data_IF_175910100149
#
_entry.id   IF_175910100149
#
_cell.length_a   1.000
_cell.length_b   1.000
_cell.length_c   1.000
_cell.angle_alpha   90.00
_cell.angle_beta   90.00
_cell.angle_gamma   90.00
#
_symmetry.space_group_name_H-M   'P 1'
#
loop_
_entity.id
_entity.type
_entity.pdbx_description
1 polymer ?
#
# COMPACT_ATOMS: atom_id res chain seq x y z
N UNK A 1 40.93 11.52 -25.19
CA UNK A 1 40.33 12.93 -24.16
C UNK A 1 39.48 13.49 -24.42
N UNK A 2 39.09 13.98 -25.28
CA UNK A 2 37.67 14.80 -25.92
C UNK A 2 36.39 13.94 -26.00
N UNK A 3 36.53 12.88 -26.72
CA UNK A 3 34.62 11.87 -27.08
C UNK A 3 34.19 11.12 -25.55
N UNK A 4 35.22 10.97 -24.46
CA UNK A 4 34.61 10.61 -23.06
C UNK A 4 33.96 11.28 -22.15
N UNK A 5 34.16 12.74 -22.58
CA UNK A 5 33.45 13.47 -21.83
C UNK A 5 32.14 13.86 -22.36
N UNK A 6 32.00 13.90 -23.56
CA UNK A 6 30.68 14.05 -23.85
C UNK A 6 29.92 12.95 -23.65
N UNK A 7 30.40 11.88 -23.94
CA UNK A 7 29.55 10.27 -23.92
C UNK A 7 29.40 10.63 -22.71
N UNK A 8 30.47 10.95 -21.58
CA UNK A 8 29.63 11.05 -19.74
C UNK A 8 28.61 11.83 -19.61
N UNK A 9 28.18 12.85 -20.24
CA UNK A 9 27.23 14.09 -20.17
C UNK A 9 26.07 13.31 -21.10
N UNK A 10 26.03 12.76 -22.00
CA UNK A 10 24.58 11.78 -22.34
C UNK A 10 24.29 10.82 -21.42
N UNK A 11 25.56 10.04 -20.89
CA UNK A 11 25.36 8.93 -19.73
C UNK A 11 24.27 9.60 -18.80
N UNK A 12 24.58 10.61 -18.48
CA UNK A 12 24.25 11.25 -16.79
C UNK A 12 22.99 11.91 -17.85
N UNK A 13 22.73 12.40 -18.29
CA UNK A 13 21.33 12.72 -19.33
C UNK A 13 20.37 11.89 -19.14
N UNK A 14 20.60 11.02 -19.68
CA UNK A 14 19.50 9.29 -19.66
C UNK A 14 19.72 9.17 -18.26
N UNK A 15 20.52 9.17 -17.61
CA UNK A 15 20.46 8.56 -16.05
C UNK A 15 19.28 9.48 -15.27
N UNK A 16 19.49 10.56 -15.50
CA UNK A 16 18.37 11.62 -14.95
C UNK A 16 16.86 11.09 -15.39
N UNK A 17 16.77 10.94 -16.88
CA UNK A 17 15.79 11.36 -17.68
C UNK A 17 15.43 9.23 -16.72
N UNK A 18 15.78 8.50 -17.31
CA UNK A 18 15.53 7.09 -16.46
C UNK A 18 14.54 7.49 -14.89
N UNK A 19 15.43 8.24 -14.23
CA UNK A 19 15.14 8.15 -12.67
C UNK A 19 14.10 9.02 -12.32
N UNK A 20 14.16 10.23 -13.05
CA UNK A 20 12.76 10.98 -13.06
C UNK A 20 11.15 9.89 -13.58
N UNK A 21 11.55 9.61 -14.80
CA UNK A 21 10.01 8.38 -15.29
C UNK A 21 10.52 7.21 -13.96
N UNK A 22 11.17 6.83 -13.77
CA UNK A 22 11.64 5.51 -12.65
C UNK A 22 10.51 5.87 -11.25
N UNK A 23 10.98 7.40 -10.93
CA UNK A 23 10.23 7.94 -9.67
C UNK A 23 8.55 7.98 -10.30
N UNK A 24 8.62 8.54 -11.23
CA UNK A 24 7.45 9.13 -11.22
C UNK A 24 6.34 7.85 -11.66
N UNK A 25 6.81 6.69 -12.30
CA UNK A 25 5.94 5.78 -12.45
C UNK A 25 6.04 4.82 -10.89
N UNK A 26 6.51 4.67 -10.27
CA UNK A 26 6.66 4.00 -8.88
C UNK A 26 5.92 4.93 -7.55
N UNK A 27 5.43 6.39 -8.01
CA UNK A 27 4.87 7.25 -7.01
C UNK A 27 3.25 6.44 -7.48
N UNK A 28 2.59 6.55 -8.78
CA UNK A 28 1.85 6.44 -9.24
C UNK A 28 1.11 4.90 -9.10
N UNK A 29 2.48 3.64 -8.82
CA UNK A 29 2.17 2.20 -8.44
C UNK A 29 1.88 2.20 -7.14
N UNK A 30 2.41 2.93 -6.48
CA UNK A 30 2.36 3.09 -4.79
C UNK A 30 1.46 3.88 -4.58
N UNK A 31 0.57 4.58 -4.60
CA UNK A 31 -0.64 5.63 -4.85
C UNK A 31 -1.99 4.16 -5.31
N UNK A 32 -1.30 3.49 -6.40
CA UNK A 32 -2.71 2.37 -6.71
C UNK A 32 -2.88 1.27 -5.42
N UNK A 33 -1.48 0.91 -5.34
CA UNK A 33 -1.59 -0.15 -4.23
C UNK A 33 -2.16 0.41 -3.03
N UNK A 34 -1.12 1.53 -2.38
CA UNK A 34 -2.05 2.23 -0.93
C UNK A 34 -3.39 2.19 -1.05
N UNK A 35 -3.74 2.58 -2.18
CA UNK A 35 -5.65 2.42 -2.18
C UNK A 35 -6.23 1.45 -2.28
N UNK A 36 -5.80 0.23 -2.72
CA UNK A 36 -6.17 -1.23 -2.79
C UNK A 36 -5.73 -1.96 -1.26
N UNK A 37 -4.65 -1.60 -0.57
CA UNK A 37 -4.45 -1.98 0.68
C UNK A 37 -5.28 -1.39 1.57
N UNK A 38 -5.47 0.18 1.45
CA UNK A 38 -6.51 0.68 2.61
C UNK A 38 -7.59 -0.39 2.42
N UNK A 39 -8.48 -0.07 1.22
CA UNK A 39 -9.84 -0.50 1.05
C UNK A 39 -9.63 -1.96 1.70
N UNK A 40 -8.28 -2.77 1.54
CA UNK A 40 -8.40 -4.43 1.95
C UNK A 40 -8.32 -4.28 3.47
N UNK A 41 -7.46 -3.19 3.85
CA UNK A 41 -7.70 -2.79 5.07
C UNK A 41 -8.74 -2.60 5.94
N UNK A 42 -9.45 -1.88 5.15
CA UNK A 42 -10.97 -0.88 6.16
C UNK A 42 -11.93 -2.49 6.08
N UNK A 43 -11.90 -3.30 4.99
CA UNK A 43 -12.56 -4.21 4.91
C UNK A 43 -12.31 -5.52 5.97
N UNK A 44 -11.09 -5.91 5.91
CA UNK A 44 -10.78 -6.73 7.59
C UNK A 44 -10.99 -6.05 8.58
N UNK A 45 -11.21 -4.69 8.89
CA UNK A 45 -11.05 -4.04 10.10
C UNK A 45 -12.96 -3.88 10.73
N UNK A 46 -13.40 -4.02 9.52
CA UNK A 46 -15.33 -3.84 9.76
C UNK A 46 -15.35 -5.66 9.92
N UNK A 47 -15.04 -6.40 9.32
CA UNK A 47 -15.68 -7.80 9.26
C UNK A 47 -14.91 -8.44 10.81
N UNK A 48 -13.99 -7.56 11.32
CA UNK A 48 -13.26 -8.19 12.87
C UNK A 48 -14.42 -7.45 13.77
N UNK A 49 -14.75 -6.25 13.66
CA UNK A 49 -15.40 -5.27 14.59
C UNK A 49 -16.62 -6.29 14.63
N UNK A 50 -17.28 -6.83 13.26
CA UNK A 50 -18.46 -7.06 13.62
C UNK A 50 -18.57 -8.69 13.75
N UNK A 51 -17.81 -9.45 13.44
CA UNK A 51 -17.81 -10.56 14.32
C UNK A 51 -17.53 -10.58 15.82
N UNK A 52 -16.64 -9.48 16.31
CA UNK A 52 -16.56 -9.53 17.56
C UNK A 52 -17.67 -9.26 18.43
N UNK A 53 -18.60 -8.04 18.19
CA UNK A 53 -20.01 -7.32 18.19
C UNK A 53 -21.17 -9.08 18.72
N UNK A 54 -20.80 -9.61 17.31
CA UNK A 54 -21.71 -11.15 17.95
C UNK A 54 -21.47 -12.24 18.72
N UNK A 55 -19.59 -12.55 18.38
CA UNK A 55 -19.14 -13.12 19.67
C UNK A 55 -19.61 -12.72 20.94
N UNK A 56 -19.42 -11.53 21.53
CA UNK A 56 -20.57 -10.80 22.52
C UNK A 56 -21.55 -11.01 22.78
N UNK A 57 -22.32 -10.47 21.65
CA UNK A 57 -23.89 -10.96 22.24
C UNK A 57 -23.97 -12.43 22.11
N UNK A 58 -23.66 -13.24 21.61
CA UNK A 58 -23.67 -14.39 21.86
C UNK A 58 -23.48 -14.90 23.22
N UNK A 59 -22.30 -14.48 23.99
CA UNK A 59 -21.50 -15.24 25.31
C UNK A 59 -22.47 -14.04 26.14
N UNK A 60 -22.92 -12.76 25.88
CA UNK A 60 -24.25 -12.09 27.05
C UNK A 60 -25.35 -12.83 27.23
N UNK A 61 -25.87 -13.45 26.19
CA UNK A 61 -27.08 -14.35 26.08
C UNK A 61 -26.73 -15.74 26.74
N UNK A 62 -25.33 -16.58 26.40
CA UNK A 62 -25.15 -17.80 26.94
C UNK A 62 -25.37 -17.44 28.72
N UNK A 63 -24.24 -16.24 28.98
CA UNK A 63 -24.44 -16.16 30.74
C UNK A 63 -25.71 -15.80 31.05
N UNK A 64 -26.74 -15.52 30.58
CA UNK A 64 -27.88 -14.96 30.67
C UNK A 64 -28.96 -16.84 31.38
N UNK A 65 -28.28 -17.17 29.90
CA UNK A 65 -29.34 -18.86 29.99
C UNK A 65 -28.76 -19.33 31.54
N UNK A 66 -27.26 -19.68 31.23
CA UNK A 66 -26.83 -20.47 32.52
C UNK A 66 -27.06 -19.80 33.91
N UNK A 67 -27.76 -18.49 34.70
CA UNK A 67 -28.04 -18.60 35.70
C UNK A 67 -29.20 -18.72 36.28
#
# INVERSE_FOLDING_TARGET
>A
MHHDEIKGKVEQGQGKLKQVIGRATADQRLRDEGVADEVAGEAREDVGRAKRKIGEAIEDVGERIKR
#
